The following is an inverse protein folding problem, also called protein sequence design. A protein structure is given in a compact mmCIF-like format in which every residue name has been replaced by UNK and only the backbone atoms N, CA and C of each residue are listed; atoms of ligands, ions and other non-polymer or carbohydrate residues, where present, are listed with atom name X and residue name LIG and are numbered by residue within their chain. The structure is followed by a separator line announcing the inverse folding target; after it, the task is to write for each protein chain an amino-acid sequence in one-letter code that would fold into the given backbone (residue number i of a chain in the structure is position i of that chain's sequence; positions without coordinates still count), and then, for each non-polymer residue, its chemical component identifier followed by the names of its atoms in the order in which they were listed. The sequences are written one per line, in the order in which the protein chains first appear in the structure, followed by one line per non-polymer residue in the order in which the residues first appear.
data_IF_705283355996
#
_entry.id   IF_705283355996
#
_cell.length_a   1.000
_cell.length_b   1.000
_cell.length_c   1.000
_cell.angle_alpha   90.00
_cell.angle_beta   90.00
_cell.angle_gamma   90.00
#
_symmetry.space_group_name_H-M   'P 1'
#
loop_
_entity.id
_entity.type
_entity.pdbx_description
1 polymer ?
#
# COMPACT_ATOMS: atom_id res chain seq x y z
N UNK A 1 22.40 22.58 -17.29
CA UNK A 1 21.59 23.85 -15.87
C UNK A 1 20.61 23.23 -15.66
N UNK A 2 20.32 22.30 -14.60
CA UNK A 2 19.17 21.64 -14.15
C UNK A 2 17.92 22.68 -13.47
N UNK A 3 16.79 22.35 -14.00
CA UNK A 3 15.59 23.46 -13.39
C UNK A 3 15.59 22.79 -11.66
N UNK A 4 16.12 24.16 -10.77
CA UNK A 4 16.20 24.24 -9.81
C UNK A 4 14.73 24.05 -9.38
N UNK A 5 13.73 23.19 -8.39
CA UNK A 5 12.48 23.91 -7.83
C UNK A 5 12.66 24.51 -6.93
N UNK A 6 11.69 25.61 -6.66
CA UNK A 6 11.90 26.16 -5.22
C UNK A 6 10.90 25.41 -4.52
N UNK A 7 10.83 25.82 -3.68
CA UNK A 7 9.95 25.60 -2.17
C UNK A 7 8.75 26.14 -2.49
N UNK A 8 7.32 25.31 -1.56
CA UNK A 8 6.03 25.67 -2.04
C UNK A 8 5.47 25.43 -3.74
N UNK A 9 6.62 25.22 -4.56
CA UNK A 9 5.97 24.72 -5.93
C UNK A 9 5.62 23.46 -6.04
N UNK A 10 4.53 23.37 -7.09
CA UNK A 10 3.87 21.90 -7.46
C UNK A 10 4.58 21.53 -8.35
N UNK A 11 5.33 20.45 -8.40
CA UNK A 11 6.06 19.76 -9.39
C UNK A 11 5.33 17.88 -9.57
N UNK A 12 4.93 17.42 -10.98
CA UNK A 12 4.63 16.17 -10.69
C UNK A 12 6.19 15.38 -11.09
N UNK A 13 6.07 13.79 -11.06
CA UNK A 13 6.89 13.32 -10.62
C UNK A 13 6.15 11.70 -10.82
N UNK A 14 6.63 10.84 -11.58
CA UNK A 14 5.85 9.44 -11.84
C UNK A 14 4.06 9.70 -11.52
N UNK A 15 3.95 10.75 -12.75
CA UNK A 15 2.39 10.82 -12.94
C UNK A 15 1.61 11.58 -11.77
N UNK A 16 2.37 12.17 -10.43
CA UNK A 16 1.72 12.45 -9.74
C UNK A 16 2.02 13.60 -9.12
N UNK A 17 0.88 14.56 -8.67
CA UNK A 17 1.80 16.14 -8.16
C UNK A 17 2.14 16.10 -6.81
N UNK A 18 3.38 16.67 -6.83
CA UNK A 18 4.07 16.83 -4.80
C UNK A 18 4.30 18.19 -5.29
N UNK A 19 3.87 19.10 -4.03
CA UNK A 19 4.54 19.95 -3.24
C UNK A 19 5.89 20.41 -2.84
N UNK A 20 6.94 20.96 -2.92
CA UNK A 20 8.14 21.09 -2.65
C UNK A 20 8.15 21.46 -1.40
N UNK A 21 8.94 20.92 -0.29
CA UNK A 21 8.42 21.18 0.86
C UNK A 21 10.01 22.10 1.80
N UNK A 22 10.83 20.76 0.89
CA UNK A 22 12.74 20.98 1.55
C UNK A 22 13.58 21.04 0.30
N UNK A 23 14.68 21.26 0.26
CA UNK A 23 15.87 20.74 -0.40
C UNK A 23 16.76 20.64 0.31
N UNK A 24 17.81 19.71 0.16
CA UNK A 24 19.25 19.76 0.84
C UNK A 24 19.86 19.30 -0.98
N UNK A 25 21.03 20.14 -0.83
CA UNK A 25 22.07 19.98 -1.81
C UNK A 25 23.26 19.41 -1.07
N UNK A 26 23.86 18.42 -1.77
CA UNK A 26 24.64 17.24 -1.25
C UNK A 26 26.01 17.86 -2.42
N UNK A 27 27.13 17.64 -1.62
CA UNK A 27 28.67 17.31 -2.65
C UNK A 27 29.54 16.51 -1.76
N UNK A 28 29.45 15.52 -3.04
CA UNK A 28 30.15 14.20 -3.13
C UNK A 28 31.83 14.48 -2.33
N UNK A 29 32.69 13.74 -1.22
CA UNK A 29 33.86 13.95 -1.48
C UNK A 29 34.76 13.90 -2.12
N UNK A 30 34.36 12.74 -2.69
CA UNK A 30 34.90 11.48 -3.72
C UNK A 30 35.47 12.57 -5.36
N UNK A 31 34.71 13.01 -5.57
CA UNK A 31 34.60 13.56 -7.12
C UNK A 31 33.79 15.02 -7.11
N UNK A 32 33.76 15.53 -5.76
CA UNK A 32 32.99 17.10 -5.97
C UNK A 32 32.14 17.11 -6.72
N UNK A 33 31.48 16.24 -7.26
CA UNK A 33 29.67 16.35 -7.97
C UNK A 33 29.24 16.71 -6.62
N UNK A 34 27.63 17.32 -7.07
CA UNK A 34 26.64 17.34 -6.46
C UNK A 34 25.25 17.01 -7.00
N UNK A 35 23.99 16.60 -5.98
CA UNK A 35 23.02 16.65 -6.60
C UNK A 35 22.16 17.23 -5.45
N UNK A 36 20.76 17.65 -5.94
CA UNK A 36 19.77 17.85 -4.93
C UNK A 36 18.86 16.83 -4.96
N UNK A 37 18.72 16.83 -3.37
CA UNK A 37 17.31 16.08 -3.16
C UNK A 37 16.16 17.04 -2.27
N UNK A 38 14.87 16.66 -3.11
CA UNK A 38 13.47 18.00 -2.73
C UNK A 38 12.68 17.30 -2.09
N UNK A 39 12.20 17.70 -0.60
CA UNK A 39 11.69 16.82 0.33
C UNK A 39 9.99 17.31 -0.68
N UNK A 40 9.60 16.17 -0.54
CA UNK A 40 7.82 16.34 -1.97
C UNK A 40 6.55 15.75 -0.56
N UNK A 41 5.74 16.61 -1.15
CA UNK A 41 4.33 16.16 -0.18
C UNK A 41 3.59 16.04 -1.04
N UNK A 42 3.06 15.14 -1.69
CA UNK A 42 1.77 14.37 -2.33
C UNK A 42 0.50 15.53 -2.23
N UNK A 43 0.29 16.16 -3.18
CA UNK A 43 -1.08 17.10 -3.35
C UNK A 43 -2.69 16.03 -3.52
N UNK A 44 -2.12 14.63 -3.77
CA UNK A 44 -3.43 13.95 -4.11
C UNK A 44 -2.90 12.33 -3.86
N UNK A 45 -1.99 11.94 -2.35
CA UNK A 45 -2.02 10.93 -1.84
C UNK A 45 -1.46 10.95 -0.15
N UNK A 46 -2.87 11.62 0.50
CA UNK A 46 -2.61 11.64 2.03
C UNK A 46 -1.01 12.83 2.61
N UNK A 47 -0.90 13.40 1.53
CA UNK A 47 0.45 14.17 1.79
C UNK A 47 1.22 13.16 2.06
N UNK A 48 1.64 12.04 1.32
CA UNK A 48 2.66 11.15 1.78
C UNK A 48 3.93 11.95 1.03
N UNK A 49 5.19 12.01 1.97
CA UNK A 49 6.56 12.08 1.47
C UNK A 49 7.12 11.79 0.87
N UNK A 50 7.66 12.14 0.05
CA UNK A 50 8.83 11.49 -1.30
C UNK A 50 10.24 12.03 -0.97
N UNK A 51 11.17 11.75 -1.40
CA UNK A 51 11.99 12.68 -1.57
C UNK A 51 12.42 12.20 -3.14
N UNK A 52 12.46 13.32 -3.68
CA UNK A 52 13.30 13.43 -5.35
C UNK A 52 15.25 13.28 -5.23
N UNK A 53 15.97 12.32 -5.88
CA UNK A 53 17.14 13.13 -6.07
C UNK A 53 17.34 13.76 -7.81
N UNK A 54 17.97 14.27 -7.88
CA UNK A 54 18.49 14.35 -8.99
C UNK A 54 19.91 15.07 -9.11
N UNK A 55 20.61 13.64 -9.66
CA UNK A 55 21.89 14.28 -10.19
C UNK A 55 22.17 14.59 -11.33
N UNK A 56 22.27 15.73 -12.16
CA UNK A 56 22.24 16.11 -13.22
C UNK A 56 23.95 15.66 -14.10
N UNK A 57 25.05 15.78 -12.78
CA UNK A 57 26.21 15.14 -13.35
C UNK A 57 26.26 13.78 -13.72
N UNK A 58 25.98 12.76 -13.26
CA UNK A 58 25.30 11.25 -13.56
C UNK A 58 23.86 11.15 -14.61
N UNK A 59 22.84 12.05 -15.04
CA UNK A 59 21.97 11.94 -15.55
C UNK A 59 21.16 10.49 -14.64
N UNK A 60 21.08 10.83 -13.01
CA UNK A 60 20.22 10.20 -12.20
C UNK A 60 19.63 10.61 -12.03
N UNK A 61 18.23 10.09 -11.57
CA UNK A 61 16.94 10.47 -10.86
C UNK A 61 16.15 9.18 -10.16
N UNK A 62 15.38 10.07 -9.09
CA UNK A 62 14.58 8.74 -8.72
C UNK A 62 13.88 9.46 -7.43
N UNK A 63 12.93 8.89 -7.45
CA UNK A 63 12.03 8.99 -6.16
C UNK A 63 11.60 7.87 -5.14
N UNK A 64 12.20 8.57 -4.02
CA UNK A 64 12.23 7.25 -2.73
C UNK A 64 11.72 8.15 -1.47
N UNK A 65 11.52 6.88 -0.54
CA UNK A 65 10.88 7.52 0.66
C UNK A 65 11.71 6.59 2.07
N UNK A 66 11.11 7.50 3.11
CA UNK A 66 11.67 6.77 4.27
C UNK A 66 11.27 5.17 4.07
N UNK A 67 12.20 4.31 5.05
CA UNK A 67 11.71 2.84 4.84
C UNK A 67 13.31 2.21 5.84
N UNK A 68 12.84 2.35 7.39
CA UNK A 68 13.69 1.97 8.24
C UNK A 68 13.25 0.42 7.96
N UNK A 69 12.98 -0.67 7.32
CA UNK A 69 13.34 -1.81 7.40
C UNK A 69 13.72 -1.97 5.76
N UNK A 70 14.36 -1.42 4.86
CA UNK A 70 14.87 -1.30 3.63
C UNK A 70 16.17 -2.57 3.95
N UNK A 71 15.92 -3.92 3.40
CA UNK A 71 16.62 -5.03 3.42
C UNK A 71 17.67 -5.55 1.89
N UNK A 72 19.00 -5.15 2.19
CA UNK A 72 19.88 -5.61 1.25
C UNK A 72 19.72 -6.97 0.39
N UNK A 73 19.09 -7.18 0.79
CA UNK A 73 19.02 -8.87 0.69
C UNK A 73 18.55 -8.60 -0.60
N UNK A 74 18.95 -9.24 -1.58
CA UNK A 74 18.63 -9.34 -2.86
C UNK A 74 18.95 -8.49 -3.95
N UNK A 75 19.75 -7.03 -3.15
CA UNK A 75 20.12 -6.03 -3.66
C UNK A 75 21.33 -6.42 -3.93
N UNK A 76 22.43 -5.58 -4.88
CA UNK A 76 23.69 -5.49 -4.91
C UNK A 76 24.06 -4.14 -4.73
N UNK A 77 25.46 -4.02 -4.05
CA UNK A 77 25.48 -2.38 -3.88
C UNK A 77 26.24 -1.92 -5.35
N UNK A 78 25.67 -0.85 -5.12
CA UNK A 78 26.41 0.01 -6.79
C UNK A 78 27.23 1.24 -6.53
N UNK A 79 27.15 1.79 -5.28
CA UNK A 79 27.61 3.06 -4.57
C UNK A 79 27.94 3.38 -3.29
N UNK A 80 28.76 3.81 -2.79
CA UNK A 80 29.05 4.02 -1.52
C UNK A 80 30.34 5.28 -1.46
N UNK A 81 29.51 6.54 -0.86
CA UNK A 81 30.68 7.72 -0.55
C UNK A 81 30.18 7.95 0.92
N UNK A 82 30.87 9.36 0.86
CA UNK A 82 30.88 10.36 1.95
C UNK A 82 30.37 11.74 1.21
N UNK A 83 29.07 12.15 1.82
CA UNK A 83 28.63 13.32 1.84
C UNK A 83 28.66 14.49 2.03
N UNK A 84 28.87 15.71 2.40
CA UNK A 84 28.25 16.97 2.82
C UNK A 84 27.10 17.75 2.25
N UNK A 85 26.61 18.18 3.30
CA UNK A 85 25.59 18.98 3.09
C UNK A 85 25.90 20.34 2.77
N UNK A 86 26.10 20.95 1.82
CA UNK A 86 26.61 22.25 0.92
C UNK A 86 25.19 22.89 0.75
N UNK A 87 23.61 23.09 1.15
CA UNK A 87 22.70 23.72 0.74
C UNK A 87 21.42 23.17 1.66
N UNK A 88 20.89 24.15 1.74
CA UNK A 88 20.04 23.73 2.64
C UNK A 88 18.69 24.82 2.03
N UNK A 89 17.36 24.50 2.50
CA UNK A 89 16.23 25.37 1.79
C UNK A 89 14.67 24.70 2.30
N UNK A 90 13.56 25.40 2.89
CA UNK A 90 12.63 24.69 3.44
C UNK A 90 12.43 24.00 4.96
N UNK A 91 11.49 22.87 4.94
CA UNK A 91 11.52 22.40 6.12
C UNK A 91 12.31 20.97 5.81
N UNK A 92 13.60 21.12 6.10
CA UNK A 92 14.47 19.89 6.43
C UNK A 92 15.23 19.86 7.66
N UNK A 93 15.26 18.85 8.22
CA UNK A 93 16.30 19.25 9.54
C UNK A 93 18.21 18.43 9.26
N UNK A 94 18.82 19.25 8.63
CA UNK A 94 20.09 18.84 8.48
C UNK A 94 20.40 19.83 8.24
N UNK A 95 21.87 20.77 8.63
CA UNK A 95 22.12 22.13 8.54
C UNK A 95 23.51 21.86 7.78
N UNK A 96 23.82 22.90 7.19
CA UNK A 96 25.22 23.46 6.01
C UNK A 96 26.96 23.01 6.74
N UNK A 97 27.07 21.77 6.53
CA UNK A 97 28.57 21.31 7.36
C UNK A 97 28.34 19.70 7.44
N UNK A 98 27.00 19.19 8.09
CA UNK A 98 27.04 17.93 8.12
C UNK A 98 27.25 16.86 7.14
N UNK A 99 27.78 15.95 7.71
CA UNK A 99 28.46 14.96 6.65
C UNK A 99 27.22 13.81 6.38
N UNK A 100 27.26 12.75 5.99
CA UNK A 100 26.36 11.53 5.69
C UNK A 100 27.32 10.53 4.87
N UNK A 101 27.83 9.04 5.68
CA UNK A 101 28.23 8.28 4.62
C UNK A 101 27.16 7.34 4.10
N UNK A 102 26.89 7.12 2.17
CA UNK A 102 25.80 6.51 2.11
C UNK A 102 25.97 5.57 1.43
N UNK A 103 26.01 4.70 1.37
CA UNK A 103 25.57 3.15 0.79
C UNK A 103 24.00 3.29 -0.24
N UNK A 104 24.24 2.86 -1.54
CA UNK A 104 22.74 2.64 -2.65
C UNK A 104 23.09 1.29 -3.16
N UNK A 105 22.25 0.64 -3.18
CA UNK A 105 22.08 -0.36 -3.79
C UNK A 105 21.10 -1.08 -4.44
N UNK A 106 21.33 -1.92 -5.67
CA UNK A 106 20.12 -2.09 -6.56
C UNK A 106 19.64 -3.98 -6.97
N UNK A 107 18.50 -3.82 -6.93
CA UNK A 107 18.16 -5.22 -7.62
C UNK A 107 18.56 -5.79 -8.60
N UNK A 108 18.23 -7.02 -9.07
CA UNK A 108 18.46 -7.54 -10.09
C UNK A 108 18.08 -6.55 -11.59
N UNK A 109 16.85 -6.17 -11.38
CA UNK A 109 16.71 -5.74 -12.33
C UNK A 109 17.40 -4.24 -12.72
N UNK A 110 17.79 -3.40 -11.81
CA UNK A 110 18.31 -2.20 -11.86
C UNK A 110 17.94 -1.26 -12.13
N UNK A 111 16.39 -1.34 -11.24
CA UNK A 111 15.08 -0.03 -11.37
C UNK A 111 14.77 -0.23 -10.13
N UNK A 112 15.05 -0.64 -9.05
CA UNK A 112 14.77 -0.47 -7.94
C UNK A 112 16.03 -0.28 -7.26
N UNK A 113 16.07 0.66 -5.76
CA UNK A 113 16.87 1.45 -5.21
C UNK A 113 16.40 1.51 -3.38
N UNK A 114 17.48 0.61 -3.05
CA UNK A 114 17.69 1.04 -1.60
C UNK A 114 18.84 1.73 -0.99
N UNK A 115 18.57 2.83 -0.03
CA UNK A 115 19.56 3.73 0.33
C UNK A 115 19.74 3.58 2.26
N UNK A 116 21.15 3.83 2.04
CA UNK A 116 21.50 3.38 3.73
C UNK A 116 22.19 4.97 4.02
N UNK A 117 21.92 5.50 4.58
CA UNK A 117 22.79 6.77 5.02
C UNK A 117 23.11 7.04 6.69
N UNK A 118 24.24 6.84 6.77
CA UNK A 118 25.05 6.49 8.28
C UNK A 118 24.86 8.34 8.39
N UNK A 119 24.58 8.55 9.51
CA UNK A 119 24.28 10.20 10.16
C UNK A 119 25.15 9.73 11.54
N UNK A 120 25.47 11.40 11.86
CA UNK A 120 26.49 10.96 13.41
C UNK A 120 25.63 10.33 15.09
N UNK A 121 24.32 10.51 14.13
CA UNK A 121 23.10 10.20 15.83
C UNK A 121 22.28 8.63 14.92
N UNK A 122 22.19 8.85 13.82
CA UNK A 122 21.02 7.56 13.32
C UNK A 122 21.77 7.27 12.12
N UNK A 123 20.92 5.41 11.67
CA UNK A 123 21.21 5.00 10.55
C UNK A 123 20.02 5.35 9.75
N UNK A 124 19.55 5.81 8.64
CA UNK A 124 18.44 6.42 7.82
C UNK A 124 18.71 5.23 6.90
N UNK A 125 17.40 4.62 6.50
CA UNK A 125 17.00 3.88 5.32
C UNK A 125 16.05 4.38 4.63
N UNK A 126 16.11 4.04 2.98
CA UNK A 126 15.32 4.39 2.09
C UNK A 126 15.29 3.69 0.98
N UNK A 127 13.86 3.53 0.34
CA UNK A 127 13.46 2.72 -0.49
C UNK A 127 12.86 3.65 -1.84
N UNK A 128 13.52 3.28 -2.86
CA UNK A 128 12.55 3.95 -4.14
C UNK A 128 12.96 2.98 -5.54
N UNK A 129 12.96 4.16 -6.65
CA UNK A 129 13.23 3.55 -8.09
C UNK A 129 13.66 4.59 -8.86
N UNK A 130 14.72 4.13 -9.69
CA UNK A 130 14.91 5.51 -11.02
C UNK A 130 13.70 6.09 -11.37
N UNK A 131 13.71 7.24 -11.83
CA UNK A 131 13.06 8.35 -12.81
C UNK A 131 13.73 8.34 -13.91
N UNK A 132 12.84 7.99 -14.88
CA UNK A 132 13.53 8.98 -16.70
C UNK A 132 13.28 10.09 -16.35
N UNK A 133 14.66 11.08 -17.28
CA UNK A 133 14.31 12.62 -17.01
C UNK A 133 12.90 13.00 -17.64
N UNK A 134 11.92 12.27 -18.18
CA UNK A 134 10.66 13.21 -18.58
C UNK A 134 9.55 12.95 -17.79
N UNK A 135 10.19 11.85 -16.61
CA UNK A 135 8.46 11.52 -15.67
C UNK A 135 8.87 12.29 -14.16
N UNK A 136 9.66 13.37 -14.68
CA UNK A 136 9.58 14.44 -13.61
C UNK A 136 9.45 15.63 -14.18
N UNK A 137 8.97 16.64 -13.55
CA UNK A 137 9.32 17.70 -13.76
C UNK A 137 7.68 18.82 -13.56
N UNK A 138 8.27 20.70 -14.24
CA UNK A 138 6.75 21.36 -13.62
C UNK A 138 5.28 20.51 -14.63
N UNK A 139 4.48 20.89 -14.39
CA UNK A 139 3.05 20.62 -15.06
C UNK A 139 3.37 21.43 -16.14
N UNK A 140 3.46 20.93 -17.95
CA UNK A 140 3.46 21.58 -19.12
C UNK A 140 4.86 20.80 -19.89
N UNK A 141 6.34 20.62 -19.09
CA UNK A 141 7.40 19.91 -18.85
C UNK A 141 7.48 18.82 -19.26
N UNK A 142 6.96 18.26 -18.81
CA UNK A 142 6.51 16.48 -19.20
C UNK A 142 6.03 16.63 -20.53
N UNK A 143 6.83 16.31 -21.09
CA UNK A 143 6.36 15.91 -22.84
C UNK A 143 5.68 14.64 -22.65
N UNK A 144 4.22 14.64 -22.85
CA UNK A 144 3.88 13.73 -23.17
C UNK A 144 3.83 13.40 -24.59
N UNK A 145 4.40 12.10 -24.76
CA UNK A 145 4.67 10.89 -25.27
C UNK A 145 4.13 10.90 -27.00
N UNK A 146 4.40 11.79 -27.72
CA UNK A 146 3.60 11.40 -28.98
C UNK A 146 4.78 10.62 -29.98
N UNK A 147 4.91 9.61 -30.19
CA UNK A 147 5.70 8.74 -31.28
C UNK A 147 5.49 9.12 -32.45
N UNK A 148 6.84 10.36 -32.87
CA UNK A 148 6.68 10.69 -34.23
C UNK A 148 7.84 9.91 -34.70
N UNK A 149 7.29 8.76 -35.69
CA UNK A 149 7.84 7.78 -36.25
C UNK A 149 8.93 8.59 -37.21
N UNK A 150 10.34 8.47 -36.94
CA UNK A 150 11.64 8.78 -37.69
C UNK A 150 12.87 7.84 -37.98
N UNK A 151 12.66 6.79 -38.41
CA UNK A 151 14.03 6.02 -38.76
C UNK A 151 15.58 6.71 -38.65
N UNK A 152 16.09 6.22 -38.19
CA UNK A 152 17.47 5.65 -38.93
C UNK A 152 18.93 5.06 -37.76
N UNK A 153 18.83 3.58 -37.54
CA UNK A 153 20.27 3.42 -37.62
C UNK A 153 20.99 2.17 -36.28
N UNK A 154 20.48 1.07 -36.36
CA UNK A 154 21.27 -0.20 -35.98
C UNK A 154 20.98 -0.51 -34.66
N UNK A 155 20.66 -1.90 -34.66
CA UNK A 155 20.90 -2.67 -33.23
C UNK A 155 19.74 -2.31 -32.06
N UNK A 156 18.54 -3.30 -31.25
CA UNK A 156 19.00 -4.86 -31.68
C UNK A 156 17.38 -5.12 -31.22
N UNK A 157 16.80 -6.44 -31.31
CA UNK A 157 15.87 -7.07 -30.98
C UNK A 157 15.07 -6.81 -29.61
N UNK A 158 13.57 -6.89 -30.06
CA UNK A 158 12.80 -7.08 -28.63
C UNK A 158 11.77 -6.07 -28.72
N UNK A 159 11.01 -5.77 -29.49
CA UNK A 159 9.48 -5.12 -29.49
C UNK A 159 8.64 -6.20 -28.47
N UNK A 160 8.02 -5.63 -27.94
CA UNK A 160 7.05 -6.20 -26.78
C UNK A 160 7.56 -5.53 -25.28
N UNK A 161 7.38 -4.39 -24.48
CA UNK A 161 7.35 -4.03 -23.34
C UNK A 161 6.71 -3.23 -23.45
N UNK A 162 5.56 -2.85 -24.11
CA UNK A 162 4.62 -1.76 -23.53
C UNK A 162 3.74 -2.72 -22.31
N UNK A 163 3.36 -1.93 -21.28
CA UNK A 163 2.58 -1.66 -19.89
C UNK A 163 3.13 -2.58 -19.20
N UNK A 164 4.06 -2.93 -17.91
CA UNK A 164 4.41 -3.64 -16.77
C UNK A 164 5.25 -2.63 -15.93
N UNK A 165 4.69 -1.60 -15.57
CA UNK A 165 4.95 -0.78 -14.07
C UNK A 165 4.26 0.21 -13.83
N UNK A 166 3.49 -0.39 -13.06
CA UNK A 166 2.30 0.01 -12.21
C UNK A 166 1.97 -0.21 -10.87
N UNK A 167 2.32 -1.93 -11.64
CA UNK A 167 1.88 -2.90 -10.46
C UNK A 167 3.17 -3.91 -9.79
N UNK A 168 4.52 -3.40 -9.53
CA UNK A 168 5.56 -4.14 -8.73
C UNK A 168 5.58 -3.28 -7.29
N UNK A 169 4.77 -2.41 -7.02
CA UNK A 169 4.57 -2.17 -5.71
C UNK A 169 3.81 -2.65 -4.88
N UNK A 170 2.88 -3.84 -5.62
CA UNK A 170 1.93 -4.66 -4.46
C UNK A 170 2.43 -6.14 -3.94
N UNK A 171 3.81 -6.59 -4.01
CA UNK A 171 4.15 -7.62 -3.73
C UNK A 171 5.59 -7.36 -2.86
N UNK A 172 5.35 -6.64 -1.85
CA UNK A 172 6.24 -6.82 -0.98
C UNK A 172 5.82 -6.42 0.76
N UNK A 173 5.04 -7.83 1.15
CA UNK A 173 4.87 -7.56 2.27
C UNK A 173 5.67 -7.15 3.60
N UNK A 174 5.32 -5.87 4.15
CA UNK A 174 5.81 -5.69 5.26
C UNK A 174 7.19 -4.92 5.11
N UNK A 175 7.53 -3.82 5.21
CA UNK A 175 6.99 -2.80 6.40
C UNK A 175 6.90 -1.35 5.98
N UNK A 176 5.51 -0.60 5.62
CA UNK A 176 5.59 0.89 5.45
C UNK A 176 4.82 1.76 6.97
N UNK A 177 5.10 2.09 7.40
CA UNK A 177 4.88 2.82 8.54
C UNK A 177 5.33 4.01 8.90
N UNK A 178 3.81 5.00 8.91
CA UNK A 178 4.00 6.34 9.52
C UNK A 178 3.53 7.05 8.21
N UNK A 179 2.11 7.61 7.75
CA UNK A 179 1.41 8.32 8.60
C UNK A 179 0.02 6.81 7.61
N UNK A 180 -0.65 6.58 8.72
CA UNK A 180 -2.32 5.99 7.83
C UNK A 180 -2.66 6.81 9.25
N UNK A 181 -4.19 7.50 8.44
CA UNK A 181 -5.00 8.01 9.35
C UNK A 181 -5.47 6.37 10.25
N UNK A 182 -5.35 6.64 11.56
CA UNK A 182 -5.79 5.49 11.97
C UNK A 182 -7.39 5.02 12.16
N UNK A 183 -7.31 4.10 11.41
CA UNK A 183 -8.86 3.60 10.94
C UNK A 183 -8.74 2.13 11.28
N UNK A 184 -9.33 1.65 12.50
CA UNK A 184 -9.47 1.02 13.34
C UNK A 184 -10.66 -0.32 12.59
N UNK A 185 -11.43 0.43 11.89
CA UNK A 185 -12.57 -0.12 11.28
C UNK A 185 -12.61 -0.77 9.54
N UNK A 186 -12.95 -1.27 9.14
CA UNK A 186 -13.20 -1.50 7.67
C UNK A 186 -13.40 -0.81 6.94
N UNK A 187 -15.42 -0.26 7.13
CA UNK A 187 -15.81 0.29 6.51
C UNK A 187 -15.52 2.19 5.75
N UNK A 188 -14.77 3.17 6.88
CA UNK A 188 -14.41 4.02 6.45
C UNK A 188 -12.93 3.78 5.99
N UNK A 189 -12.23 2.98 6.15
CA UNK A 189 -11.07 2.93 5.53
C UNK A 189 -11.70 2.48 3.54
N UNK A 190 -12.68 1.11 3.57
CA UNK A 190 -13.07 1.12 2.24
C UNK A 190 -13.73 2.45 1.23
N UNK A 191 -14.48 3.38 2.13
CA UNK A 191 -14.66 4.57 1.75
C UNK A 191 -13.92 5.75 1.19
N UNK A 192 -12.25 5.47 1.99
CA UNK A 192 -11.26 6.65 1.71
C UNK A 192 -10.63 5.80 0.32
N UNK A 193 -10.49 4.47 0.36
CA UNK A 193 -9.97 4.22 -1.02
C UNK A 193 -10.94 3.91 -1.73
N UNK A 194 -11.24 4.85 -2.65
CA UNK A 194 -11.80 4.90 -3.64
C UNK A 194 -11.52 4.46 -4.93
N UNK A 195 -9.73 4.73 -5.42
CA UNK A 195 -9.21 4.08 -6.10
C UNK A 195 -9.36 2.50 -6.87
N UNK A 196 -9.50 1.89 -5.08
CA UNK A 196 -9.54 0.31 -5.38
C UNK A 196 -11.03 -0.03 -5.24
N UNK A 197 -11.84 0.71 -4.28
CA UNK A 197 -13.33 0.05 -3.88
C UNK A 197 -14.37 0.94 -4.23
N UNK A 198 -15.58 0.36 -5.12
CA UNK A 198 -16.57 1.36 -5.67
C UNK A 198 -17.75 1.09 -4.81
N UNK A 199 -18.55 1.83 -4.38
CA UNK A 199 -19.50 1.77 -3.16
C UNK A 199 -20.61 1.38 -4.52
N UNK A 200 -20.98 -0.03 -4.23
CA UNK A 200 -22.14 -0.38 -5.18
C UNK A 200 -23.46 -0.66 -4.88
N UNK A 201 -23.85 -0.96 -3.29
CA UNK A 201 -25.08 -1.26 -2.18
C UNK A 201 -25.15 -1.15 -1.48
N UNK A 202 -26.17 -1.12 -0.66
CA UNK A 202 -26.57 -1.21 1.08
C UNK A 202 -27.83 -2.00 1.14
N UNK A 203 -27.35 -3.45 1.65
CA UNK A 203 -28.74 -4.76 2.34
C UNK A 203 -29.02 -4.38 3.40
N UNK A 204 -30.35 -4.11 3.13
CA UNK A 204 -30.89 -3.67 4.62
C UNK A 204 -31.46 -5.18 5.81
N UNK A 205 -31.03 -4.95 6.66
CA UNK A 205 -31.40 -6.08 7.69
C UNK A 205 -32.53 -5.59 8.41
N UNK A 206 -32.54 -6.05 9.41
CA UNK A 206 -33.20 -6.30 10.55
C UNK A 206 -32.44 -5.13 11.69
N UNK A 207 -33.82 -4.63 12.42
CA UNK A 207 -33.02 -3.71 13.67
C UNK A 207 -32.62 -2.42 13.34
N UNK A 208 -32.44 -1.95 12.21
CA UNK A 208 -32.42 -0.72 11.33
C UNK A 208 -30.83 -0.76 10.84
N UNK A 209 -30.08 -2.37 10.74
CA UNK A 209 -28.92 -2.51 10.58
C UNK A 209 -28.55 -2.66 8.60
N UNK A 210 -27.59 -2.01 8.36
CA UNK A 210 -27.37 -2.20 7.06
C UNK A 210 -25.54 -3.05 6.92
N UNK A 211 -25.69 -3.73 5.75
CA UNK A 211 -24.39 -4.45 5.40
C UNK A 211 -23.86 -3.10 4.06
N UNK A 212 -22.70 -2.64 3.82
CA UNK A 212 -22.65 -1.69 2.70
C UNK A 212 -21.85 -2.76 2.20
N UNK A 213 -21.91 -2.32 0.47
CA UNK A 213 -21.14 -3.48 -0.30
C UNK A 213 -20.77 -2.44 -1.41
N UNK A 214 -18.85 -3.40 -1.01
CA UNK A 214 -17.83 -2.61 -2.21
C UNK A 214 -17.78 -3.75 -3.11
N UNK A 215 -17.48 -3.26 -4.49
CA UNK A 215 -16.80 -3.65 -5.75
C UNK A 215 -15.22 -3.54 -5.37
N UNK A 216 -14.60 -4.35 -5.81
CA UNK A 216 -12.91 -4.09 -5.69
C UNK A 216 -12.72 -3.99 -6.89
N UNK A 217 -12.61 -2.04 -7.99
CA UNK A 217 -12.14 -2.27 -9.20
C UNK A 217 -10.83 -2.99 -9.53
N UNK A 218 -9.71 -3.25 -9.08
CA UNK A 218 -8.28 -3.99 -9.43
C UNK A 218 -9.17 -5.77 -10.29
N UNK A 219 -10.11 -5.60 -9.94
CA UNK A 219 -10.26 -7.31 -10.50
C UNK A 219 -10.89 -7.81 -11.80
N UNK A 220 -11.30 -7.05 -12.57
CA UNK A 220 -11.50 -7.14 -13.85
C UNK A 220 -10.41 -7.63 -14.90
N UNK A 221 -9.25 -7.08 -14.27
CA UNK A 221 -8.30 -6.61 -15.49
C UNK A 221 -6.90 -6.71 -15.31
N UNK A 222 -6.18 -6.74 -13.55
CA UNK A 222 -5.57 -6.73 -12.63
C UNK A 222 -4.97 -8.36 -11.99
N UNK A 223 -6.01 -9.16 -12.29
CA UNK A 223 -6.18 -10.22 -11.42
C UNK A 223 -6.29 -11.53 -12.04
N UNK A 224 -5.90 -11.04 -13.54
CA UNK A 224 -6.02 -11.91 -14.51
C UNK A 224 -4.98 -12.83 -14.42
N UNK A 225 -3.87 -13.01 -13.60
CA UNK A 225 -2.59 -13.29 -13.81
C UNK A 225 -2.91 -14.06 -12.64
N UNK A 226 -3.65 -14.12 -11.65
CA UNK A 226 -3.80 -14.51 -10.13
C UNK A 226 -4.90 -15.65 -10.19
N UNK A 227 -4.84 -16.80 -9.11
CA UNK A 227 -5.80 -17.97 -9.34
C UNK A 227 -6.82 -16.80 -8.76
N UNK A 228 -8.35 -17.45 -8.21
CA UNK A 228 -9.33 -16.67 -7.63
C UNK A 228 -9.04 -16.83 -6.11
N UNK A 229 -8.86 -17.78 -5.38
CA UNK A 229 -7.58 -17.36 -4.70
C UNK A 229 -6.59 -16.20 -3.67
N UNK A 230 -5.78 -16.50 -4.19
CA UNK A 230 -4.60 -15.26 -4.32
C UNK A 230 -5.76 -14.07 -4.75
N UNK A 231 -6.32 -13.88 -5.89
CA UNK A 231 -7.44 -12.42 -5.70
C UNK A 231 -8.03 -12.36 -4.81
N UNK A 232 -8.71 -12.91 -4.29
CA UNK A 232 -9.53 -12.60 -2.51
C UNK A 232 -8.44 -12.41 -1.44
N UNK A 233 -7.51 -13.49 -0.91
CA UNK A 233 -6.48 -13.14 -0.25
C UNK A 233 -5.63 -11.77 -0.67
N UNK A 234 -5.85 -11.29 -1.55
CA UNK A 234 -5.09 -10.00 -1.82
C UNK A 234 -5.44 -8.80 -1.18
N UNK A 235 -7.13 -8.78 -1.63
CA UNK A 235 -8.01 -8.08 -1.25
C UNK A 235 -8.08 -8.08 0.54
N UNK A 236 -8.14 -9.38 0.43
CA UNK A 236 -7.98 -9.37 2.10
C UNK A 236 -6.59 -8.67 2.74
N UNK A 237 -5.48 -9.11 2.35
CA UNK A 237 -4.36 -8.14 2.84
C UNK A 237 -4.35 -6.77 3.06
N UNK A 238 -4.79 -6.24 1.47
CA UNK A 238 -5.06 -4.47 2.11
C UNK A 238 -6.23 -4.36 2.96
N UNK A 239 -7.16 -4.90 3.25
CA UNK A 239 -8.03 -4.17 4.38
C UNK A 239 -7.43 -4.85 5.56
N UNK A 240 -6.25 -5.71 5.37
CA UNK A 240 -5.98 -5.63 6.76
C UNK A 240 -4.75 -4.95 7.45
N UNK A 241 -4.29 -4.73 6.36
CA UNK A 241 -3.40 -3.33 6.43
C UNK A 241 -4.18 -2.18 6.57
N UNK A 242 -4.80 -1.68 6.07
CA UNK A 242 -6.17 -0.82 5.90
C UNK A 242 -6.47 -0.44 7.28
N UNK A 243 -7.02 -1.11 8.22
CA UNK A 243 -6.98 -1.59 10.01
C UNK A 243 -5.72 -1.65 10.69
N UNK A 244 -4.60 -1.53 10.24
CA UNK A 244 -3.57 -1.93 11.05
C UNK A 244 -3.73 -3.65 11.75
N UNK A 245 -3.95 -4.05 10.69
CA UNK A 245 -4.19 -5.74 11.24
C UNK A 245 -5.06 -5.70 12.58
N UNK A 246 -6.33 -4.93 12.97
CA UNK A 246 -7.23 -4.74 14.06
C UNK A 246 -8.22 -6.33 13.32
N UNK A 247 -7.82 -7.23 13.24
CA UNK A 247 -8.81 -8.52 13.62
C UNK A 247 -8.88 -8.92 15.02
N UNK A 248 -10.29 -9.87 15.36
CA UNK A 248 -10.33 -10.40 16.17
C UNK A 248 -10.41 -12.20 15.34
N UNK A 249 -10.78 -12.60 14.18
CA UNK A 249 -10.30 -13.37 13.45
C UNK A 249 -10.60 -13.17 11.71
N UNK A 250 -9.67 -14.44 11.53
CA UNK A 250 -9.69 -14.08 9.83
C UNK A 250 -10.09 -15.53 9.43
N UNK A 251 -10.43 -16.26 8.55
CA UNK A 251 -10.47 -17.03 7.81
C UNK A 251 -10.54 -17.41 6.21
N UNK A 252 -10.13 -18.09 5.20
CA UNK A 252 -10.67 -18.17 4.06
C UNK A 252 -10.94 -19.60 4.33
N UNK A 253 -12.29 -19.84 3.10
CA UNK A 253 -13.44 -20.91 3.26
C UNK A 253 -11.95 -21.88 2.58
N UNK A 254 -12.62 -23.22 3.40
CA UNK A 254 -11.46 -24.26 2.81
C UNK A 254 -12.36 -24.94 1.76
N UNK A 255 -13.70 -24.93 1.69
CA UNK A 255 -14.40 -25.92 0.73
C UNK A 255 -13.88 -26.35 -0.45
N UNK A 256 -13.89 -26.56 -1.36
CA UNK A 256 -13.40 -26.78 -2.95
C UNK A 256 -14.38 -25.93 -3.53
N UNK A 257 -13.43 -24.99 -4.57
CA UNK A 257 -13.92 -23.84 -5.43
C UNK A 257 -14.69 -22.41 -4.52
N UNK A 258 -14.56 -22.71 -3.59
CA UNK A 258 -15.00 -21.26 -2.40
C UNK A 258 -13.89 -21.11 -2.18
N UNK A 259 -13.05 -19.53 -2.58
CA UNK A 259 -12.02 -19.21 -2.18
C UNK A 259 -12.32 -17.86 -1.28
N UNK A 260 -14.09 -17.65 -0.70
CA UNK A 260 -14.22 -16.59 0.28
C UNK A 260 -13.42 -16.03 1.28
N UNK A 261 -13.37 -14.89 1.67
CA UNK A 261 -12.56 -14.69 3.09
C UNK A 261 -13.50 -14.28 3.81
N UNK A 262 -13.47 -14.07 5.51
CA UNK A 262 -14.23 -13.52 6.21
C UNK A 262 -13.34 -12.70 7.13
N UNK A 263 -13.49 -11.64 7.63
CA UNK A 263 -12.72 -10.69 8.50
C UNK A 263 -13.50 -10.34 9.66
N UNK A 264 -13.47 -10.45 10.51
CA UNK A 264 -13.95 -10.46 11.93
C UNK A 264 -13.42 -9.28 12.91
N UNK A 265 -13.83 -8.36 13.23
CA UNK A 265 -12.99 -7.27 14.03
C UNK A 265 -13.90 -7.31 15.30
N UNK A 266 -13.45 -6.43 16.27
CA UNK A 266 -14.26 -5.76 17.49
C UNK A 266 -15.75 -5.09 17.17
N UNK A 267 -16.14 -4.64 16.19
CA UNK A 267 -16.87 -3.66 15.56
C UNK A 267 -17.51 -4.64 14.58
N UNK A 268 -17.13 -4.94 13.63
CA UNK A 268 -17.57 -5.02 12.02
C UNK A 268 -17.20 -6.46 11.75
N UNK A 269 -17.83 -7.05 10.77
CA UNK A 269 -18.11 -8.30 10.18
C UNK A 269 -17.87 -8.26 8.92
N UNK A 270 -17.02 -8.75 8.33
CA UNK A 270 -16.71 -8.95 6.80
C UNK A 270 -16.47 -9.63 6.06
N UNK A 271 -16.80 -9.63 4.85
CA UNK A 271 -16.73 -10.74 3.68
C UNK A 271 -16.15 -10.26 2.34
N UNK A 272 -15.14 -11.36 1.63
CA UNK A 272 -14.79 -10.94 0.56
C UNK A 272 -14.95 -12.04 -0.42
N UNK A 273 -15.94 -11.89 -1.68
CA UNK A 273 -15.90 -12.97 -2.27
C UNK A 273 -16.43 -12.65 -3.80
N UNK A 274 -16.32 -13.75 -4.97
CA UNK A 274 -16.59 -13.55 -5.96
C UNK A 274 -17.93 -13.67 -6.21
N UNK A 275 -18.84 -12.38 -6.70
CA UNK A 275 -20.22 -12.80 -7.34
C UNK A 275 -20.84 -13.13 -8.11
N UNK A 276 -22.03 -13.76 -8.42
CA UNK A 276 -22.40 -14.42 -9.62
C UNK A 276 -22.43 -14.04 -10.99
N UNK A 277 -21.72 -12.33 -10.54
CA UNK A 277 -21.37 -12.10 -12.11
C UNK A 277 -19.73 -11.62 -12.34
N UNK A 278 -18.89 -12.90 -11.44
CA UNK A 278 -17.32 -13.12 -11.03
C UNK A 278 -16.73 -11.57 -11.07
N UNK A 279 -17.22 -10.51 -10.70
CA UNK A 279 -16.88 -9.23 -9.63
C UNK A 279 -16.61 -9.68 -8.31
N UNK A 280 -15.60 -9.38 -7.85
CA UNK A 280 -15.17 -9.46 -6.87
C UNK A 280 -15.48 -8.58 -5.62
N UNK A 281 -16.46 -8.52 -4.44
CA UNK A 281 -17.41 -7.98 -3.56
C UNK A 281 -17.06 -8.09 -2.10
N UNK A 282 -16.82 -6.83 -1.75
CA UNK A 282 -16.51 -6.50 -0.46
C UNK A 282 -17.56 -6.16 0.34
N UNK A 283 -18.03 -7.57 1.15
CA UNK A 283 -19.82 -6.75 2.03
C UNK A 283 -19.40 -6.17 3.12
N UNK A 284 -18.78 -5.68 4.12
CA UNK A 284 -18.99 -5.09 5.42
C UNK A 284 -20.13 -4.43 5.96
N UNK A 285 -20.21 -5.11 7.23
CA UNK A 285 -21.55 -4.84 8.27
C UNK A 285 -21.11 -4.40 9.92
N UNK A 286 -21.87 -4.12 10.33
CA UNK A 286 -21.83 -4.49 12.26
C UNK A 286 -21.70 -5.58 12.64
N UNK A 287 -21.22 -5.92 13.95
CA UNK A 287 -21.80 -7.36 14.49
C UNK A 287 -23.30 -7.53 14.52
N UNK A 288 -24.32 -6.32 15.32
CA UNK A 288 -25.03 -6.44 15.71
C UNK A 288 -26.32 -6.74 14.18
N UNK A 289 -25.60 -6.41 12.71
CA UNK A 289 -26.06 -6.76 11.62
C UNK A 289 -26.25 -8.25 11.75
N UNK A 290 -25.14 -8.66 12.03
CA UNK A 290 -25.05 -10.13 11.27
C UNK A 290 -25.22 -10.49 12.47
N UNK A 291 -25.42 -10.81 13.75
CA UNK A 291 -26.20 -11.13 14.90
C UNK A 291 -27.79 -11.17 14.45
N UNK A 292 -27.93 -10.41 14.05
CA UNK A 292 -29.52 -9.98 14.08
C UNK A 292 -30.55 -10.37 12.81
N UNK A 293 -29.53 -10.93 11.69
CA UNK A 293 -29.87 -10.80 10.17
C UNK A 293 -29.88 -11.87 9.71
N UNK A 294 -30.86 -12.60 8.53
CA UNK A 294 -30.96 -13.69 8.06
C UNK A 294 -30.33 -13.77 6.45
N UNK A 295 -30.02 -12.33 6.40
CA UNK A 295 -30.14 -11.66 4.50
C UNK A 295 -28.66 -12.46 4.27
N UNK A 296 -28.85 -13.00 2.87
CA UNK A 296 -27.71 -13.52 1.99
C UNK A 296 -26.86 -12.27 1.47
N UNK A 297 -25.66 -12.45 1.40
CA UNK A 297 -24.53 -11.37 1.09
C UNK A 297 -25.28 -11.47 -0.56
N UNK A 298 -24.79 -9.75 -1.08
CA UNK A 298 -25.18 -9.46 -2.25
C UNK A 298 -24.48 -10.53 -3.64
N UNK A 299 -25.52 -10.66 -4.40
CA UNK A 299 -25.09 -11.46 -5.35
C UNK A 299 -23.94 -12.59 -5.33
N UNK A 300 -23.62 -13.09 -3.96
CA UNK A 300 -23.40 -14.54 -3.76
C UNK A 300 -23.86 -15.84 -4.02
N UNK A 301 -22.99 -16.60 -4.43
CA UNK A 301 -22.90 -18.56 -4.78
C UNK A 301 -23.26 -18.57 -3.07
N UNK A 302 -23.67 -19.94 -3.59
CA UNK A 302 -25.02 -20.40 -2.68
C UNK A 302 -23.88 -20.74 -1.67
N UNK A 303 -22.41 -21.56 -1.71
CA UNK A 303 -21.62 -21.84 -0.74
C UNK A 303 -21.09 -20.33 0.34
N UNK A 304 -21.09 -19.41 -0.77
CA UNK A 304 -20.51 -18.30 0.31
C UNK A 304 -21.74 -17.91 1.22
N UNK A 305 -22.61 -18.00 1.10
CA UNK A 305 -23.51 -17.51 1.58
C UNK A 305 -23.56 -19.04 3.35
N UNK A 306 -23.45 -19.38 2.84
CA UNK A 306 -23.23 -20.42 4.07
C UNK A 306 -21.99 -20.63 4.49
N UNK A 307 -20.79 -19.86 4.26
CA UNK A 307 -19.62 -19.76 4.41
C UNK A 307 -19.75 -18.56 5.67
N UNK A 308 -20.53 -17.60 4.97
CA UNK A 308 -20.92 -15.81 5.46
C UNK A 308 -21.56 -16.50 7.03
N UNK A 309 -22.65 -17.21 7.18
CA UNK A 309 -23.20 -18.06 8.65
C UNK A 309 -22.61 -18.84 9.02
N UNK A 310 -22.20 -19.80 8.91
CA UNK A 310 -20.89 -20.18 9.72
C UNK A 310 -19.76 -20.03 10.08
N UNK A 311 -19.00 -19.19 9.35
CA UNK A 311 -18.08 -18.29 10.16
C UNK A 311 -18.03 -17.75 11.24
N UNK A 312 -18.83 -16.53 11.00
CA UNK A 312 -19.94 -15.66 11.97
C UNK A 312 -19.81 -16.50 13.46
N UNK A 313 -21.00 -18.05 13.35
CA UNK A 313 -21.64 -18.52 14.25
C UNK A 313 -20.34 -19.26 14.83
N UNK A 314 -19.08 -19.46 14.07
CA UNK A 314 -18.37 -19.91 14.74
C UNK A 314 -17.16 -18.98 15.35
N UNK A 315 -17.00 -17.77 15.16
CA UNK A 315 -16.09 -17.45 15.66
C UNK A 315 -16.30 -15.60 16.30
N UNK A 316 -17.94 -15.57 16.21
CA UNK A 316 -18.23 -13.99 16.53
C UNK A 316 -19.70 -14.09 17.40
N UNK A 317 -20.49 -14.98 16.94
CA UNK A 317 -22.09 -15.27 17.74
C UNK A 317 -21.57 -15.24 19.24
N UNK A 318 -20.78 -16.29 19.73
CA UNK A 318 -21.21 -16.09 20.98
C UNK A 318 -20.76 -14.92 21.93
N UNK A 319 -19.69 -14.35 21.53
CA UNK A 319 -19.17 -13.07 21.95
C UNK A 319 -20.36 -12.08 22.11
N UNK A 320 -21.23 -11.93 20.87
CA UNK A 320 -22.21 -11.33 20.51
C UNK A 320 -23.42 -11.58 21.27
N UNK A 321 -23.75 -12.70 21.65
CA UNK A 321 -25.09 -13.39 22.42
C UNK A 321 -25.36 -12.50 23.54
N UNK A 322 -24.25 -12.10 24.82
CA UNK A 322 -24.15 -11.53 25.35
C UNK A 322 -24.59 -9.86 25.03
N UNK A 323 -24.24 -9.68 24.65
CA UNK A 323 -24.12 -8.03 24.16
C UNK A 323 -25.52 -7.64 22.97
N UNK A 324 -25.88 -8.51 22.87
CA UNK A 324 -26.81 -8.27 21.70
C UNK A 324 -28.12 -8.82 22.04
N UNK A 325 -28.55 -10.05 23.28
CA UNK A 325 -29.46 -10.74 24.14
C UNK A 325 -30.85 -10.10 23.92
N UNK A 326 -30.75 -8.79 24.08
CA UNK A 326 -32.46 -8.03 23.93
C UNK A 326 -32.60 -7.87 22.17
N UNK A 327 -32.06 -8.50 21.34
CA UNK A 327 -32.67 -8.46 19.83
C UNK A 327 -32.59 -10.27 19.44
N UNK A 328 -33.61 -10.40 18.74
CA UNK A 328 -33.59 -11.40 18.02
C UNK A 328 -32.29 -11.81 16.74
N UNK A 329 -31.66 -13.21 17.14
CA UNK A 329 -31.05 -13.99 16.66
C UNK A 329 -31.44 -14.60 15.21
N UNK A 330 -30.77 -14.35 14.54
CA UNK A 330 -30.91 -14.89 13.10
C UNK A 330 -30.32 -16.34 13.28
N UNK A 331 -29.63 -16.60 14.24
CA UNK A 331 -29.24 -18.50 14.61
C UNK A 331 -29.96 -19.03 15.64
N UNK A 332 -31.56 -18.48 16.28
CA UNK A 332 -32.25 -19.05 16.87
C UNK A 332 -32.38 -20.43 16.26
N UNK A 333 -31.71 -21.27 16.74
CA UNK A 333 -32.21 -23.20 15.97
C UNK A 333 -31.17 -23.08 14.79
N UNK A 334 -30.52 -22.55 14.55
CA UNK A 334 -29.18 -22.62 13.47
C UNK A 334 -28.20 -23.76 13.41
N UNK A 335 -28.46 -24.73 12.19
CA UNK A 335 -28.48 -26.10 12.28
C UNK A 335 -27.56 -26.21 11.19
N UNK A 336 -27.00 -25.50 10.75
CA UNK A 336 -25.89 -25.48 9.23
C UNK A 336 -24.48 -25.34 9.54
N UNK A 337 -24.33 -26.03 10.60
CA UNK A 337 -22.61 -26.62 11.18
C UNK A 337 -21.98 -25.15 11.05
N UNK A 338 -20.43 -25.62 11.39
CA UNK A 338 -19.31 -24.59 11.78
C UNK A 338 -18.46 -24.40 11.22
N UNK A 339 -17.33 -23.80 11.17
CA UNK A 339 -15.69 -23.79 10.60
C UNK A 339 -14.94 -24.11 11.77
N UNK A 340 -13.92 -25.05 11.20
CA UNK A 340 -12.92 -25.41 11.49
C UNK A 340 -11.99 -23.95 12.09
N UNK A 341 -11.92 -23.74 12.90
CA UNK A 341 -10.63 -21.86 12.62
C UNK A 341 -10.14 -22.72 13.51
N UNK A 342 -8.95 -21.98 11.91
CA UNK A 342 -7.29 -22.55 12.26
C UNK A 342 -6.69 -20.79 12.32
N UNK A 343 -6.42 -20.80 13.83
CA UNK A 343 -5.97 -19.09 14.45
C UNK A 343 -4.51 -19.34 13.58
N UNK A 344 -3.42 -20.27 13.03
CA UNK A 344 -2.28 -20.23 12.86
C UNK A 344 -2.62 -19.94 10.95
N UNK A 345 -3.58 -19.82 10.51
CA UNK A 345 -3.55 -19.57 9.02
C UNK A 345 -2.85 -18.06 8.84
N UNK A 346 -2.88 -18.52 7.35
CA UNK A 346 -1.68 -17.55 6.87
C UNK A 346 -1.85 -16.07 6.62
N UNK A 347 -3.01 -15.65 6.82
CA UNK A 347 -3.81 -14.29 6.74
C UNK A 347 -4.26 -13.57 7.93
N UNK A 348 -4.36 -14.75 9.08
CA UNK A 348 -4.06 -14.68 10.76
C UNK A 348 -2.86 -13.82 11.03
N UNK A 349 -1.52 -14.87 10.73
CA UNK A 349 -0.33 -14.51 10.96
C UNK A 349 0.00 -13.26 10.33
N UNK A 350 -0.52 -12.91 8.90
CA UNK A 350 -0.11 -11.50 8.41
C UNK A 350 -0.79 -10.59 9.27
N UNK A 351 -2.13 -10.67 9.59
CA UNK A 351 -2.78 -9.79 10.14
C UNK A 351 -2.03 -9.35 11.77
N UNK A 352 -1.40 -10.55 12.47
CA UNK A 352 -0.77 -10.43 13.68
C UNK A 352 0.60 -9.83 13.38
N UNK A 353 1.37 -9.72 12.09
CA UNK A 353 2.93 -9.13 12.25
C UNK A 353 2.52 -7.52 11.80
N UNK A 354 1.49 -7.23 10.74
CA UNK A 354 0.70 -5.84 10.43
C UNK A 354 0.57 -5.14 11.74
N UNK A 355 0.00 -5.87 12.58
CA UNK A 355 -0.50 -5.46 14.57
C UNK A 355 0.83 -4.88 14.73
N UNK A 356 2.02 -5.62 15.31
CA UNK A 356 2.78 -5.68 16.05
C UNK A 356 4.08 -4.30 15.23
N UNK A 357 3.76 -4.17 13.98
CA UNK A 357 5.03 -3.61 13.46
C UNK A 357 3.88 -2.13 13.64
N UNK A 358 2.95 -1.50 13.57
CA UNK A 358 2.11 -0.75 14.07
C UNK A 358 2.18 -0.42 15.61
N UNK A 359 2.40 -0.80 16.22
CA UNK A 359 2.75 -0.60 17.74
C UNK A 359 4.17 -0.02 17.99
N UNK A 360 5.27 -0.56 17.20
CA UNK A 360 6.70 0.00 16.69
C UNK A 360 6.64 1.00 16.17
N UNK A 361 6.16 1.44 15.51
CA UNK A 361 5.90 2.85 14.52
C UNK A 361 5.81 3.97 15.17
N UNK A 362 5.49 4.37 16.35
CA UNK A 362 4.62 4.92 17.38
C UNK A 362 5.93 5.91 17.93
N UNK A 363 7.13 5.66 17.24
CA UNK A 363 8.40 6.49 18.01
C UNK A 363 9.62 6.58 17.03
N UNK A 364 9.96 7.90 17.12
CA UNK A 364 10.72 8.87 16.03
C UNK A 364 10.43 8.76 15.04
N UNK A 365 11.09 10.16 14.60
CA UNK A 365 10.79 10.66 12.80
C UNK A 365 11.14 11.96 12.86
N UNK A 366 12.57 12.25 12.15
CA UNK A 366 13.52 13.55 12.06
C UNK A 366 14.56 13.47 10.92
N UNK A 367 15.42 12.45 10.58
CA UNK A 367 15.90 12.50 9.76
C UNK A 367 15.83 12.96 7.98
N UNK A 368 16.48 12.97 6.36
CA UNK A 368 16.29 13.16 5.54
C UNK A 368 17.06 12.25 4.68
N UNK A 369 15.93 11.59 3.53
CA UNK A 369 15.97 9.72 3.49
C UNK A 369 15.72 9.45 1.95
N UNK A 370 16.72 10.06 1.46
CA UNK A 370 16.65 9.63 -0.60
C UNK A 370 18.10 9.28 -1.05
N UNK A 371 17.53 8.08 -1.72
CA UNK A 371 18.34 7.09 -2.80
C UNK A 371 18.24 7.69 -4.05
N UNK A 372 19.49 7.78 -4.70
CA UNK A 372 20.10 8.33 -6.43
C UNK A 372 21.05 9.22 -6.20
N UNK A 373 22.63 8.01 -6.09
CA UNK A 373 23.50 9.02 -5.53
C UNK A 373 24.78 8.56 -6.52
#
# INVERSE_FOLDING_TARGET
MGNMYNIGEIITADGDNYRVLGRITYLNKADGKTWDEYRLRAENFNNEERWLSVDYAYNEYSLSKKNPFASTSGYHLVDRGTAKVAGVAGDVDVEIGDEVIFEEYEDHTEEKIVSIEHWDDEDEYSSGYYLDPWEFGREGEIRGGSFSSGLTGKTTIFGKAIIIIIFVLAFMGSSLKGLIPQNKKIEPYLKKQTFLYEYVTSITGEEKQKANVYEYLSGSSLLSNYSEEEALNKVAQDIIDGINGNSSAIQQNDEKDDHTVAILTSKEYCIIYRSEDDKILVQVSSRKYAYSTDKEPYRSRNRTRRYYRRFYYSTGYNDDSGSYSRYHSSYDGYSDGTVTYDSNNGLNNYSNSVRQSSIASRSSDGGGLSSGK
#
